data_IF_082237310315
#
_entry.id   IF_082237310315
#
_cell.length_a   1.000
_cell.length_b   1.000
_cell.length_c   1.000
_cell.angle_alpha   90.00
_cell.angle_beta   90.00
_cell.angle_gamma   90.00
#
_symmetry.space_group_name_H-M   'P 1'
#
loop_
_entity.id
_entity.type
_entity.pdbx_description
1 polymer ?
#
# COMPACT_ATOMS: atom_id res chain seq x y z
N UNK A 1 -0.65 -25.21 -9.66
CA UNK A 1 -0.68 -25.43 -8.00
C UNK A 1 -0.84 -24.13 -7.77
N UNK A 2 -1.55 -23.49 -6.63
CA UNK A 2 -1.84 -22.76 -6.54
C UNK A 2 -1.34 -21.84 -5.36
N UNK A 3 -0.49 -21.12 -5.74
CA UNK A 3 0.32 -19.98 -5.22
C UNK A 3 -0.55 -18.99 -4.55
N UNK A 4 -0.13 -18.50 -3.19
CA UNK A 4 -1.27 -17.68 -2.52
C UNK A 4 -0.07 -16.54 -1.98
N UNK A 5 -1.16 -15.46 -1.78
CA UNK A 5 -0.22 -14.56 -1.31
C UNK A 5 -0.47 -14.62 0.18
N UNK A 6 0.48 -14.43 1.01
CA UNK A 6 0.60 -14.29 2.62
C UNK A 6 -0.10 -12.95 3.17
N UNK A 7 -0.66 -12.99 4.29
CA UNK A 7 -1.16 -12.01 4.50
C UNK A 7 -0.01 -11.07 5.31
N UNK A 8 0.31 -9.70 5.32
CA UNK A 8 0.82 -8.92 5.49
C UNK A 8 1.31 -9.00 7.19
N UNK A 9 0.55 -9.75 7.96
CA UNK A 9 0.88 -10.14 9.18
C UNK A 9 1.97 -10.88 9.53
N UNK A 10 2.08 -11.88 8.19
CA UNK A 10 3.02 -12.91 8.35
C UNK A 10 4.60 -12.75 8.58
N UNK A 11 5.50 -13.32 9.15
CA UNK A 11 6.83 -13.05 8.90
C UNK A 11 7.65 -12.56 7.76
N UNK A 12 8.20 -11.62 7.48
CA UNK A 12 8.75 -10.97 6.81
C UNK A 12 9.94 -11.46 6.80
N UNK A 13 10.67 -11.90 5.60
CA UNK A 13 12.11 -11.95 5.39
C UNK A 13 13.04 -10.31 5.09
N UNK A 14 12.23 -9.48 4.49
CA UNK A 14 12.60 -8.07 3.90
C UNK A 14 11.73 -7.17 3.81
N UNK A 15 11.42 -5.56 4.19
CA UNK A 15 10.70 -4.81 3.31
C UNK A 15 11.57 -4.28 2.02
N UNK A 16 10.71 -4.11 0.89
CA UNK A 16 11.47 -2.85 -0.25
C UNK A 16 10.76 -2.17 -0.35
N UNK A 17 11.67 -0.71 -0.63
CA UNK A 17 11.07 0.51 -0.75
C UNK A 17 11.94 0.97 -2.40
N UNK A 18 11.62 2.10 -2.44
CA UNK A 18 11.64 2.80 -3.33
C UNK A 18 12.30 4.77 -3.63
N UNK A 19 13.40 5.03 -3.74
CA UNK A 19 13.79 5.99 -3.33
C UNK A 19 13.57 7.49 -4.55
N UNK A 20 12.88 8.42 -3.50
CA UNK A 20 12.50 9.20 -4.91
C UNK A 20 13.28 10.18 -5.75
N UNK A 21 13.18 9.87 -6.78
CA UNK A 21 13.55 10.98 -7.87
C UNK A 21 13.20 12.22 -8.37
N UNK A 22 14.06 12.65 -8.81
CA UNK A 22 12.95 13.97 -9.51
C UNK A 22 12.20 13.40 -10.83
N UNK A 23 10.93 14.05 -10.47
CA UNK A 23 9.57 13.72 -11.37
C UNK A 23 8.50 14.72 -11.15
N UNK A 24 7.40 14.71 -11.87
CA UNK A 24 6.20 15.32 -11.16
C UNK A 24 5.97 15.74 -9.71
N UNK A 25 5.70 14.62 -9.11
CA UNK A 25 5.51 14.20 -7.85
C UNK A 25 6.39 14.87 -6.98
N UNK A 26 7.90 15.26 -6.94
CA UNK A 26 8.70 15.85 -6.73
C UNK A 26 9.63 17.11 -7.89
N UNK A 27 8.63 17.96 -7.84
CA UNK A 27 8.86 18.96 -8.85
C UNK A 27 10.12 19.74 -8.94
N UNK A 28 10.17 20.14 -7.48
CA UNK A 28 11.33 20.83 -7.03
C UNK A 28 12.44 20.42 -5.91
N UNK A 29 13.31 21.26 -6.15
CA UNK A 29 14.78 20.39 -5.11
C UNK A 29 14.40 20.48 -3.83
N UNK A 30 13.47 21.18 -3.14
CA UNK A 30 13.23 21.74 -1.80
C UNK A 30 12.05 20.33 -1.25
N UNK A 31 10.96 20.30 -1.79
CA UNK A 31 10.17 19.20 -2.78
C UNK A 31 10.96 17.68 -2.53
N UNK A 32 11.54 17.88 -3.10
CA UNK A 32 12.70 16.50 -3.50
C UNK A 32 13.21 16.14 -2.26
N UNK A 33 14.16 17.22 -1.82
CA UNK A 33 14.53 16.92 -0.24
C UNK A 33 13.63 16.60 0.81
N UNK A 34 12.87 17.33 0.41
CA UNK A 34 11.80 16.87 2.02
C UNK A 34 11.20 15.20 1.72
N UNK A 35 10.62 14.75 0.76
CA UNK A 35 10.29 13.83 0.37
C UNK A 35 11.29 12.75 0.44
N UNK A 36 12.67 12.78 0.26
CA UNK A 36 13.43 12.24 0.75
C UNK A 36 13.85 11.69 2.26
N UNK A 37 13.91 13.10 3.00
CA UNK A 37 13.84 12.96 4.24
C UNK A 37 12.58 11.92 5.03
N UNK A 38 11.44 11.89 4.54
CA UNK A 38 10.15 11.22 4.81
C UNK A 38 10.82 9.92 4.89
N UNK A 39 10.85 9.65 3.26
CA UNK A 39 10.98 8.00 2.93
C UNK A 39 12.12 7.38 3.75
N UNK A 40 13.45 8.30 3.81
CA UNK A 40 14.79 7.83 4.94
C UNK A 40 14.04 7.47 6.69
N UNK A 41 13.17 8.03 6.55
CA UNK A 41 12.04 8.24 7.67
C UNK A 41 11.67 7.18 8.53
N UNK A 42 10.95 6.52 7.26
CA UNK A 42 10.15 5.52 7.08
C UNK A 42 11.06 4.32 7.17
N UNK A 43 12.00 4.27 5.97
CA UNK A 43 12.96 3.25 5.82
C UNK A 43 13.76 2.97 7.47
N UNK A 44 14.19 3.84 8.07
CA UNK A 44 14.42 3.77 9.36
C UNK A 44 13.77 3.12 10.25
N UNK A 45 12.56 3.72 10.57
CA UNK A 45 11.50 3.53 11.27
C UNK A 45 11.14 1.67 11.32
N UNK A 46 11.11 0.66 9.75
CA UNK A 46 11.00 -0.49 9.58
C UNK A 46 12.33 -1.07 9.75
N UNK A 47 13.52 -0.74 9.80
CA UNK A 47 14.83 -0.75 10.00
C UNK A 47 14.80 -1.83 11.20
N UNK A 48 14.58 -1.05 12.82
CA UNK A 48 14.05 -1.51 13.89
C UNK A 48 13.40 -2.77 13.93
N UNK A 49 12.75 -3.19 12.84
CA UNK A 49 12.06 -4.84 13.14
C UNK A 49 12.22 -5.46 11.60
N UNK A 50 13.13 -5.20 10.75
CA UNK A 50 13.09 -6.17 9.57
C UNK A 50 14.25 -5.89 8.73
N UNK A 51 14.95 -6.12 8.29
CA UNK A 51 15.60 -6.10 7.28
C UNK A 51 15.26 -5.27 5.88
N UNK A 52 15.83 -3.86 5.50
CA UNK A 52 15.23 -2.74 4.57
C UNK A 52 15.82 -3.22 3.17
N UNK A 53 15.85 -2.95 2.16
CA UNK A 53 16.36 -2.59 0.70
C UNK A 53 15.62 -1.35 -0.13
N UNK A 54 16.10 -0.52 -0.20
CA UNK A 54 15.81 0.52 -1.11
C UNK A 54 16.27 0.34 -2.24
N UNK A 55 15.41 0.59 -3.30
CA UNK A 55 15.53 0.63 -4.89
C UNK A 55 15.92 1.86 -5.18
N UNK A 56 17.26 2.47 -5.72
CA UNK A 56 17.95 3.61 -6.09
C UNK A 56 17.96 3.86 -7.32
N UNK A 57 17.34 5.13 -8.11
CA UNK A 57 18.19 5.37 -9.58
C UNK A 57 19.29 5.20 -9.72
N UNK A 58 20.18 5.08 -10.96
CA UNK A 58 21.27 5.76 -11.05
C UNK A 58 22.00 6.65 -10.33
N UNK A 59 22.86 6.96 -10.05
CA UNK A 59 23.62 7.75 -9.79
C UNK A 59 22.95 8.50 -8.44
N UNK A 60 22.06 7.77 -7.69
CA UNK A 60 21.35 8.71 -6.50
C UNK A 60 21.38 7.73 -5.16
N UNK A 61 22.71 7.38 -5.81
CA UNK A 61 22.81 6.02 -4.13
C UNK A 61 23.82 6.60 -3.66
N UNK A 62 24.02 7.27 -3.02
CA UNK A 62 25.34 7.99 -2.72
C UNK A 62 24.65 9.18 -1.84
N UNK A 63 23.54 9.60 -2.26
CA UNK A 63 22.63 10.85 -1.52
C UNK A 63 21.59 9.95 -0.54
N UNK A 64 21.27 8.43 -0.87
CA UNK A 64 20.01 7.77 -0.60
C UNK A 64 20.69 7.12 0.56
N UNK A 65 22.50 6.82 0.71
CA UNK A 65 23.10 5.97 1.47
C UNK A 65 23.19 7.24 2.51
N UNK A 66 23.50 8.43 2.54
CA UNK A 66 23.67 9.65 3.56
C UNK A 66 22.56 9.75 4.31
N UNK A 67 21.39 9.76 4.03
CA UNK A 67 20.25 9.49 4.37
C UNK A 67 19.55 8.79 5.13
N UNK A 68 19.52 7.39 4.71
CA UNK A 68 19.26 6.05 4.62
C UNK A 68 20.18 5.42 6.24
N UNK A 69 21.58 5.74 5.97
CA UNK A 69 22.36 5.17 6.82
C UNK A 69 22.99 4.17 6.51
N UNK A 70 23.80 3.42 7.53
CA UNK A 70 24.48 2.54 6.96
C UNK A 70 23.94 0.91 7.14
N UNK A 71 22.37 0.61 8.09
CA UNK A 71 21.46 -0.14 8.36
C UNK A 71 20.76 -0.88 6.97
N UNK A 72 20.75 0.19 6.45
CA UNK A 72 19.61 0.02 4.83
C UNK A 72 20.66 -0.46 4.02
N UNK A 73 19.89 -1.91 3.24
CA UNK A 73 20.30 -2.09 1.65
C UNK A 73 20.36 -1.18 0.98
N UNK A 74 20.92 -1.04 -0.23
CA UNK A 74 20.52 -0.01 -1.42
C UNK A 74 20.84 -0.97 -2.89
N UNK A 75 19.68 -1.15 -3.42
CA UNK A 75 20.10 -2.05 -4.92
C UNK A 75 19.59 -0.37 -6.48
N UNK A 76 20.76 -0.87 -7.46
CA UNK A 76 20.38 0.29 -8.36
C UNK A 76 19.71 -0.66 -9.27
N UNK A 77 18.47 0.12 -9.82
CA UNK A 77 17.70 -0.05 -11.20
C UNK A 77 16.97 1.37 -11.56
N UNK A 78 16.56 1.18 -13.07
CA UNK A 78 16.39 2.35 -13.55
C UNK A 78 14.66 2.48 -12.47
N UNK A 79 14.22 4.05 -12.70
CA UNK A 79 13.26 3.99 -11.54
C UNK A 79 12.61 5.80 -11.79
N UNK A 80 11.30 5.80 -11.76
CA UNK A 80 10.51 7.02 -12.51
C UNK A 80 9.94 7.43 -11.31
N UNK A 81 9.29 6.87 -10.28
CA UNK A 81 8.83 6.89 -9.16
C UNK A 81 8.69 6.12 -7.75
N UNK A 82 8.46 6.65 -6.32
CA UNK A 82 9.25 5.95 -5.84
C UNK A 82 8.15 5.07 -4.25
N UNK A 83 6.82 4.74 -5.43
CA UNK A 83 5.91 3.83 -4.68
C UNK A 83 6.07 2.70 -4.77
N UNK A 84 6.70 1.95 -3.89
CA UNK A 84 7.36 0.60 -3.83
C UNK A 84 5.97 -0.09 -3.73
N UNK A 85 5.15 0.20 -3.15
CA UNK A 85 3.65 -0.88 -3.09
C UNK A 85 3.22 -1.36 -4.85
N UNK A 86 3.28 -0.50 -5.39
CA UNK A 86 2.33 -0.15 -6.73
C UNK A 86 2.99 -0.89 -7.86
N UNK A 87 4.27 -0.24 -7.98
CA UNK A 87 5.49 -0.80 -9.07
C UNK A 87 5.89 -1.71 -8.25
N UNK A 88 6.12 -2.48 -7.58
CA UNK A 88 7.05 -3.66 -6.83
C UNK A 88 5.86 -4.98 -6.83
N UNK A 89 6.72 -6.15 -6.75
CA UNK A 89 6.00 -7.68 -6.77
C UNK A 89 5.01 -7.42 -5.49
N UNK A 90 4.23 -7.88 -6.15
CA UNK A 90 3.36 -8.71 -4.81
C UNK A 90 3.61 -10.39 -4.93
N UNK A 91 4.44 -10.65 -3.45
CA UNK A 91 4.79 -12.07 -3.29
C UNK A 91 3.56 -12.96 -3.03
N UNK A 92 4.05 -14.07 -3.58
CA UNK A 92 3.06 -15.26 -3.06
C UNK A 92 4.13 -16.84 -2.92
N UNK A 93 3.33 -17.71 -2.05
CA UNK A 93 3.89 -18.90 -1.61
C UNK A 93 3.54 -19.88 -2.13
N UNK A 94 3.97 -20.81 -2.64
CA UNK A 94 3.41 -22.32 -3.14
C UNK A 94 3.29 -23.02 -1.04
N UNK A 95 1.90 -23.59 -0.92
CA UNK A 95 1.40 -23.68 0.51
C UNK A 95 2.32 -24.90 0.68
N UNK A 96 2.36 -26.38 -0.58
CA UNK A 96 2.79 -27.48 -0.64
C UNK A 96 4.82 -27.62 -0.42
N UNK A 97 5.28 -26.78 -1.72
CA UNK A 97 6.31 -26.58 -1.76
C UNK A 97 7.35 -25.67 -1.23
N UNK A 98 6.77 -24.89 -0.26
CA UNK A 98 7.15 -23.77 0.36
C UNK A 98 8.28 -22.61 -0.65
N UNK A 99 8.04 -22.65 -2.03
CA UNK A 99 8.39 -21.73 -3.16
C UNK A 99 7.78 -20.49 -2.75
N UNK A 100 8.73 -19.81 -3.14
CA UNK A 100 8.39 -18.16 -3.15
C UNK A 100 8.44 -17.82 -5.06
N UNK A 101 7.56 -17.37 -5.25
CA UNK A 101 7.02 -16.34 -5.93
C UNK A 101 7.29 -15.31 -6.14
N UNK A 102 6.89 -14.29 -7.79
CA UNK A 102 6.59 -12.64 -7.57
C UNK A 102 5.33 -12.62 -8.49
N UNK A 103 4.58 -11.96 -8.46
CA UNK A 103 3.53 -11.61 -9.34
C UNK A 103 4.02 -10.32 -9.57
N UNK A 104 3.77 -10.22 -11.10
CA UNK A 104 4.32 -8.98 -11.95
C UNK A 104 2.92 -8.76 -12.44
N UNK A 105 2.07 -7.39 -11.90
CA UNK A 105 0.92 -6.35 -12.15
C UNK A 105 1.67 -5.79 -13.52
N UNK A 106 0.81 -5.40 -14.34
CA UNK A 106 1.36 -4.56 -15.61
C UNK A 106 0.96 -3.23 -14.57
N UNK A 107 1.57 -2.07 -14.67
CA UNK A 107 1.51 -0.94 -14.03
C UNK A 107 1.48 -0.25 -14.99
N UNK A 108 0.75 0.74 -15.16
CA UNK A 108 0.75 2.01 -15.55
C UNK A 108 0.28 3.48 -15.37
N UNK A 109 0.45 3.90 -14.29
CA UNK A 109 1.00 5.12 -13.64
C UNK A 109 -0.53 5.52 -12.97
N UNK A 110 -1.54 4.48 -12.60
CA UNK A 110 -2.35 4.98 -11.96
C UNK A 110 -3.30 5.72 -12.90
N UNK A 111 -3.45 4.55 -14.09
CA UNK A 111 -4.58 4.96 -15.41
C UNK A 111 -3.82 5.89 -15.86
N UNK A 112 -2.67 5.78 -16.44
CA UNK A 112 -1.81 6.49 -16.98
C UNK A 112 -1.74 7.99 -17.18
N UNK A 113 -2.81 8.49 -15.81
CA UNK A 113 -2.79 10.38 -15.52
C UNK A 113 -1.24 10.82 -16.56
N UNK A 114 -1.43 12.21 -16.60
CA UNK A 114 -0.80 13.03 -17.62
C UNK A 114 0.16 13.20 -17.02
N UNK A 115 0.40 13.26 -15.49
CA UNK A 115 1.06 13.48 -14.73
C UNK A 115 2.09 12.41 -14.34
N UNK A 116 1.98 11.26 -14.54
CA UNK A 116 2.52 9.92 -13.97
C UNK A 116 3.69 9.61 -15.19
N UNK A 117 5.08 9.60 -14.67
CA UNK A 117 5.95 8.69 -15.51
C UNK A 117 6.39 7.07 -15.07
N UNK A 118 6.46 5.92 -15.68
CA UNK A 118 6.16 5.23 -15.70
C UNK A 118 7.10 3.87 -16.45
N UNK A 119 7.76 4.25 -17.56
CA UNK A 119 8.03 3.67 -18.40
C UNK A 119 9.36 2.71 -18.01
N UNK A 120 10.19 2.95 -16.81
CA UNK A 120 10.65 2.11 -15.92
C UNK A 120 10.20 1.55 -14.93
N UNK A 121 9.23 2.27 -14.18
CA UNK A 121 8.46 2.05 -12.54
C UNK A 121 7.78 0.16 -12.96
N UNK A 122 6.97 0.32 -14.42
CA UNK A 122 6.75 -1.12 -14.97
C UNK A 122 7.51 -2.77 -15.05
N UNK A 123 8.54 -2.07 -14.68
CA UNK A 123 9.95 -2.93 -14.59
C UNK A 123 10.76 -3.31 -13.59
N UNK A 124 9.80 -2.63 -12.26
CA UNK A 124 10.51 -2.98 -10.81
C UNK A 124 10.23 -3.79 -10.55
N UNK A 125 8.72 -4.70 -10.29
CA UNK A 125 8.89 -5.79 -10.00
C UNK A 125 9.26 -7.18 -10.39
N UNK A 126 9.42 -7.28 -11.63
CA UNK A 126 10.98 -8.44 -11.72
C UNK A 126 12.45 -8.01 -11.40
N UNK A 127 12.33 -6.29 -11.61
CA UNK A 127 13.88 -6.36 -10.82
C UNK A 127 14.16 -7.22 -9.42
N UNK A 128 12.87 -6.47 -9.11
CA UNK A 128 12.88 -7.12 -7.41
C UNK A 128 12.97 -8.73 -7.34
N UNK A 129 11.93 -9.33 -7.81
CA UNK A 129 12.34 -10.37 -8.19
C UNK A 129 13.36 -11.14 -8.84
N UNK A 130 14.50 -10.28 -9.00
CA UNK A 130 15.70 -11.04 -9.46
C UNK A 130 16.46 -10.69 -8.66
N UNK A 131 16.42 -9.68 -7.89
CA UNK A 131 17.44 -9.49 -6.54
C UNK A 131 16.96 -10.56 -5.46
N UNK A 132 15.73 -11.14 -5.56
CA UNK A 132 14.84 -12.09 -4.50
C UNK A 132 15.55 -13.34 -5.24
N UNK A 133 15.70 -13.45 -5.95
CA UNK A 133 16.01 -15.02 -6.88
C UNK A 133 14.90 -15.94 -7.08
N UNK A 134 13.29 -15.29 -7.01
CA UNK A 134 12.31 -15.81 -6.92
C UNK A 134 11.86 -15.79 -8.44
N UNK A 135 10.85 -16.77 -9.18
CA UNK A 135 9.99 -16.99 -10.38
C UNK A 135 9.29 -15.68 -10.39
N UNK A 136 9.16 -15.18 -11.82
CA UNK A 136 8.00 -14.44 -11.94
C UNK A 136 6.51 -14.89 -12.99
N UNK A 137 5.64 -14.25 -12.29
CA UNK A 137 4.10 -14.92 -12.51
C UNK A 137 3.55 -13.40 -13.04
N UNK A 138 3.70 -13.45 -14.29
CA UNK A 138 3.24 -12.13 -14.66
C UNK A 138 1.76 -12.41 -15.10
N UNK A 139 1.10 -10.84 -14.78
CA UNK A 139 -0.84 -10.45 -14.91
C UNK A 139 -0.80 -9.73 -16.08
N UNK A 140 -1.85 -9.93 -17.53
CA UNK A 140 -1.84 -9.11 -17.93
C UNK A 140 -3.20 -8.18 -17.16
N UNK A 141 -3.73 -8.09 -16.02
CA UNK A 141 -4.61 -7.46 -15.49
C UNK A 141 -3.66 -5.67 -15.06
N UNK A 142 -3.68 -4.73 -15.47
CA UNK A 142 -3.33 -3.58 -14.59
C UNK A 142 -4.20 -3.26 -13.54
N UNK A 143 -2.91 -3.78 -12.17
CA UNK A 143 -3.47 -3.34 -11.24
C UNK A 143 -1.93 -3.06 -10.50
N UNK A 144 -2.20 -2.41 -9.29
CA UNK A 144 -1.03 -2.09 -8.14
C UNK A 144 -1.05 -2.72 -6.62
N UNK A 145 -0.37 -3.25 -6.01
CA UNK A 145 -0.37 -3.48 -4.62
C UNK A 145 -1.41 -3.04 -3.41
N UNK A 146 -1.24 -1.45 -3.64
CA UNK A 146 -2.06 -1.21 -3.05
C UNK A 146 -3.81 -0.75 -3.47
N UNK A 147 -3.76 -1.29 -4.58
CA UNK A 147 -5.88 -1.57 -4.96
C UNK A 147 -5.88 -2.90 -4.49
N UNK A 148 -4.93 -3.60 -3.20
CA UNK A 148 -5.87 -4.99 -3.18
C UNK A 148 -5.09 -5.21 -1.70
N UNK A 149 -6.20 -5.98 -0.87
CA UNK A 149 -5.33 -6.19 0.53
C UNK A 149 -6.21 -8.13 0.79
N UNK A 150 -5.29 -8.36 1.20
CA UNK A 150 -5.80 -9.74 1.55
C UNK A 150 -5.76 -10.60 2.94
N UNK A 151 -6.72 -11.37 3.67
CA UNK A 151 -6.58 -12.00 4.97
C UNK A 151 -5.69 -13.00 5.08
N UNK A 152 -4.97 -13.64 3.77
CA UNK A 152 -4.37 -14.85 3.85
C UNK A 152 -5.09 -16.09 3.96
N UNK A 153 -5.98 -15.94 3.97
CA UNK A 153 -7.45 -17.14 4.15
C UNK A 153 -8.30 -17.59 3.00
N UNK A 154 -8.45 -16.52 2.24
CA UNK A 154 -8.99 -16.40 0.91
C UNK A 154 -9.58 -15.37 0.45
N UNK A 155 -9.57 -14.43 1.49
CA UNK A 155 -10.36 -13.18 0.76
C UNK A 155 -9.81 -12.24 0.36
N UNK A 156 -10.31 -11.14 -0.17
CA UNK A 156 -9.72 -9.80 -0.93
C UNK A 156 -10.40 -8.84 -1.05
N UNK A 157 -9.88 -7.80 -0.65
CA UNK A 157 -10.67 -6.27 -0.64
C UNK A 157 -10.51 -5.79 -2.22
N UNK A 158 -11.30 -4.82 -2.83
CA UNK A 158 -11.00 -4.50 -3.92
C UNK A 158 -11.51 -3.15 -4.27
N UNK A 159 -11.24 -2.20 -4.91
CA UNK A 159 -12.70 -1.17 -5.10
C UNK A 159 -12.76 -1.29 -6.60
N UNK A 160 -13.98 -1.16 -6.97
CA UNK A 160 -14.42 -1.25 -8.49
C UNK A 160 -13.59 -0.16 -9.46
N UNK A 161 -13.68 1.17 -8.66
CA UNK A 161 -12.72 2.33 -9.53
C UNK A 161 -11.46 1.99 -10.18
N UNK A 162 -10.88 1.30 -9.49
CA UNK A 162 -9.40 0.24 -9.46
C UNK A 162 -9.42 -0.44 -10.84
N UNK A 163 -10.44 -1.53 -10.02
CA UNK A 163 -10.14 -2.50 -11.08
C UNK A 163 -11.08 -2.92 -12.42
N UNK A 164 -12.06 -2.01 -12.22
CA UNK A 164 -13.08 -1.20 -13.22
C UNK A 164 -13.19 -0.62 -13.64
N UNK A 165 -12.08 -0.02 -13.71
CA UNK A 165 -11.59 1.49 -14.24
C UNK A 165 -11.04 1.50 -15.85
N UNK A 166 -11.86 1.95 -16.66
CA UNK A 166 -11.35 1.96 -17.84
C UNK A 166 -10.09 2.45 -18.26
N UNK A 167 -9.32 3.20 -17.70
CA UNK A 167 -8.07 4.02 -17.50
C UNK A 167 -6.89 2.58 -17.22
N UNK A 168 -7.50 2.27 -16.73
CA UNK A 168 -6.80 0.66 -15.92
C UNK A 168 -7.25 -0.92 -16.44
N UNK A 169 -8.61 -1.31 -16.94
CA UNK A 169 -8.55 -2.58 -17.39
C UNK A 169 -10.19 -2.41 -18.24
N UNK A 170 -9.50 -1.59 -19.48
CA UNK A 170 -10.89 -1.28 -20.27
C UNK A 170 -11.24 -2.56 -21.27
N UNK A 171 -12.82 -3.39 -21.08
CA UNK A 171 -13.02 -4.71 -21.63
C UNK A 171 -12.95 -5.28 -20.67
N UNK A 172 -12.51 -5.54 -19.47
CA UNK A 172 -12.17 -6.88 -18.66
C UNK A 172 -14.18 -6.71 -17.64
N UNK A 173 -14.77 -7.94 -17.51
CA UNK A 173 -15.97 -8.11 -16.67
C UNK A 173 -15.26 -8.00 -15.43
N UNK A 174 -15.94 -7.97 -14.16
CA UNK A 174 -16.19 -8.19 -12.74
C UNK A 174 -15.65 -9.79 -12.52
N UNK A 175 -16.02 -10.65 -13.09
CA UNK A 175 -16.02 -12.39 -13.32
C UNK A 175 -14.95 -12.22 -13.84
N UNK A 176 -13.93 -11.96 -14.80
CA UNK A 176 -12.86 -11.79 -15.77
C UNK A 176 -11.47 -11.13 -14.33
N UNK A 177 -11.81 -10.32 -13.65
CA UNK A 177 -11.07 -9.71 -12.53
C UNK A 177 -10.92 -10.57 -11.86
N UNK A 178 -12.07 -11.08 -11.13
CA UNK A 178 -11.88 -11.98 -9.76
C UNK A 178 -11.20 -13.31 -10.31
N UNK A 179 -11.40 -13.74 -11.39
CA UNK A 179 -10.59 -14.82 -11.54
C UNK A 179 -9.57 -14.82 -11.49
N UNK A 180 -8.77 -13.51 -12.90
CA UNK A 180 -7.41 -13.73 -12.51
C UNK A 180 -6.71 -13.34 -11.27
N UNK A 181 -7.36 -12.49 -10.40
CA UNK A 181 -7.13 -12.05 -8.48
C UNK A 181 -6.51 -13.41 -8.11
N UNK A 182 -7.95 -14.22 -8.36
CA UNK A 182 -7.57 -15.73 -7.58
C UNK A 182 -6.71 -16.56 -7.87
N UNK A 183 -6.42 -16.24 -9.46
CA UNK A 183 -5.47 -17.06 -9.66
C UNK A 183 -4.13 -17.04 -9.75
N UNK A 184 -3.97 -15.76 -9.32
CA UNK A 184 -2.62 -14.63 -8.84
C UNK A 184 -2.16 -15.33 -7.52
N UNK A 185 -2.83 -14.72 -6.49
CA UNK A 185 -2.96 -14.73 -4.74
C UNK A 185 -3.70 -15.70 -4.20
N UNK A 186 -4.23 -16.73 -4.85
CA UNK A 186 -4.99 -17.66 -4.46
C UNK A 186 -6.25 -17.50 -3.86
N UNK A 187 -6.43 -16.70 -4.09
CA UNK A 187 -8.13 -16.41 -3.27
C UNK A 187 -8.96 -16.58 -4.15
N UNK A 188 -10.01 -16.44 -2.64
CA UNK A 188 -11.22 -17.48 -3.47
C UNK A 188 -12.44 -16.44 -3.53
N UNK A 189 -12.36 -15.61 -3.07
CA UNK A 189 -13.84 -14.22 -2.29
C UNK A 189 -12.97 -12.64 -2.23
N UNK A 190 -13.91 -12.40 -3.59
CA UNK A 190 -13.32 -10.91 -3.48
C UNK A 190 -14.76 -10.11 -2.60
N UNK A 191 -14.16 -9.29 -1.81
CA UNK A 191 -15.10 -8.30 -0.97
C UNK A 191 -15.18 -6.44 -2.10
N UNK A 192 -15.87 -6.48 -2.95
CA UNK A 192 -15.75 -5.22 -3.72
C UNK A 192 -16.38 -3.86 -2.72
N UNK A 193 -15.46 -2.76 -2.40
CA UNK A 193 -16.01 -1.75 -1.98
C UNK A 193 -16.21 -0.55 -3.01
N UNK A 194 -17.04 0.12 -3.55
CA UNK A 194 -17.28 0.76 -4.94
C UNK A 194 -16.43 1.81 -5.36
N UNK A 195 -15.67 2.54 -4.46
CA UNK A 195 -14.87 3.82 -4.80
C UNK A 195 -13.61 3.69 -3.56
N UNK A 196 -12.73 4.40 -3.53
CA UNK A 196 -11.88 5.28 -2.41
C UNK A 196 -12.36 6.05 -1.71
N UNK A 197 -11.26 7.27 -1.25
CA UNK A 197 -11.45 8.13 -0.68
C UNK A 197 -11.78 9.26 -1.80
N UNK A 198 -12.35 10.81 -1.40
CA UNK A 198 -12.63 11.73 -2.20
C UNK A 198 -10.74 12.54 -3.02
N UNK A 199 -9.97 12.54 -2.04
CA UNK A 199 -8.42 12.97 -2.51
C UNK A 199 -7.97 11.54 -3.03
N UNK A 200 -8.47 10.48 -3.69
CA UNK A 200 -7.92 9.64 -4.44
C UNK A 200 -8.28 9.77 -5.86
N UNK A 201 -9.02 11.23 -6.17
CA UNK A 201 -9.65 11.28 -7.32
C UNK A 201 -8.58 12.76 -7.91
N UNK A 202 -7.56 13.40 -7.00
CA UNK A 202 -7.19 14.71 -6.71
C UNK A 202 -6.12 14.41 -8.01
N UNK A 203 -5.27 15.42 -7.97
CA UNK A 203 -3.72 15.12 -8.39
C UNK A 203 -2.55 14.24 -7.10
N UNK A 204 -2.36 13.19 -8.13
CA UNK A 204 -1.36 12.48 -7.28
C UNK A 204 -2.33 11.04 -7.36
N UNK A 205 -3.57 10.96 -7.17
CA UNK A 205 -4.37 10.19 -6.12
C UNK A 205 -3.89 8.88 -7.17
N UNK A 206 -4.84 7.66 -6.63
CA UNK A 206 -4.62 6.28 -6.78
C UNK A 206 -5.89 6.07 -7.44
N UNK A 207 -6.73 6.64 -7.74
CA UNK A 207 -8.31 6.63 -8.30
C UNK A 207 -8.72 6.00 -7.75
N UNK A 208 -8.84 5.19 -6.28
CA UNK A 208 -8.99 4.56 -5.31
C UNK A 208 -8.59 3.41 -4.60
N UNK A 209 -7.43 3.50 -4.59
CA UNK A 209 -7.04 2.69 -3.40
C UNK A 209 -7.44 2.09 -2.51
N UNK A 210 -7.73 0.63 -2.14
CA UNK A 210 -7.97 0.50 -0.76
C UNK A 210 -7.38 0.50 0.58
N UNK A 211 -6.17 0.99 0.33
CA UNK A 211 -5.34 0.85 1.46
C UNK A 211 -5.06 1.97 2.46
N UNK A 212 -5.90 2.93 1.54
CA UNK A 212 -5.95 3.95 2.51
C UNK A 212 -7.62 4.35 3.22
N UNK A 213 -8.30 3.06 2.77
CA UNK A 213 -10.06 3.10 2.98
C UNK A 213 -10.33 1.75 4.24
N UNK A 214 -9.52 0.47 4.02
CA UNK A 214 -9.53 -0.47 4.61
C UNK A 214 -8.51 -1.59 4.72
N UNK A 215 -8.17 -2.13 5.52
CA UNK A 215 -6.66 -3.06 5.92
C UNK A 215 -7.51 -4.25 6.54
N UNK A 216 -7.22 -5.45 6.22
CA UNK A 216 -7.35 -6.77 7.14
C UNK A 216 -6.50 -6.63 8.15
N UNK A 217 -6.98 -6.75 9.53
CA UNK A 217 -5.88 -7.23 10.72
C UNK A 217 -5.45 -8.28 11.08
N UNK A 218 -6.39 -9.15 11.16
CA UNK A 218 -6.22 -10.99 11.12
C UNK A 218 -7.43 -11.08 10.41
N UNK A 219 -7.66 -12.92 9.88
CA UNK A 219 -8.80 -13.33 9.48
C UNK A 219 -9.92 -13.05 10.26
N UNK A 220 -11.21 -12.57 9.29
CA UNK A 220 -12.60 -11.90 9.89
C UNK A 220 -12.17 -10.62 10.26
N UNK A 221 -11.41 -9.91 10.49
CA UNK A 221 -10.82 -8.98 11.47
C UNK A 221 -10.24 -7.33 10.29
N UNK A 222 -11.21 -6.62 9.87
CA UNK A 222 -10.94 -5.27 8.95
C UNK A 222 -10.86 -4.06 10.04
N UNK A 223 -10.00 -3.41 9.73
CA UNK A 223 -9.99 -2.11 10.13
C UNK A 223 -10.12 -1.16 9.09
N UNK A 224 -11.21 0.27 9.47
CA UNK A 224 -11.74 0.68 8.20
C UNK A 224 -11.65 2.31 8.86
N UNK A 225 -11.36 3.03 7.45
CA UNK A 225 -11.09 4.51 8.21
C UNK A 225 -12.62 4.96 7.84
N UNK A 226 -12.67 6.27 9.11
CA UNK A 226 -13.84 6.83 9.05
C UNK A 226 -13.84 8.22 9.32
N UNK A 227 -14.39 8.87 8.49
CA UNK A 227 -14.46 10.48 8.74
C UNK A 227 -15.90 11.21 9.31
N UNK A 228 -15.47 11.72 10.58
CA UNK A 228 -16.62 12.23 11.63
C UNK A 228 -16.79 12.95 10.72
N UNK A 229 -16.65 13.94 10.18
CA UNK A 229 -17.19 15.52 9.98
C UNK A 229 -18.45 15.25 8.88
N UNK A 230 -19.42 15.67 9.19
CA UNK A 230 -20.19 15.81 7.83
C UNK A 230 -20.23 16.73 6.83
N UNK A 231 -19.23 17.43 7.01
CA UNK A 231 -18.72 18.74 6.24
C UNK A 231 -17.52 18.21 4.85
N UNK A 232 -17.30 16.93 5.37
CA UNK A 232 -16.22 16.26 4.68
C UNK A 232 -16.54 15.38 3.51
N UNK A 233 -16.03 15.20 2.13
CA UNK A 233 -17.14 14.79 1.27
C UNK A 233 -16.60 13.23 1.47
N UNK A 234 -15.76 12.44 2.29
CA UNK A 234 -15.69 11.21 2.70
C UNK A 234 -16.46 10.92 3.69
N UNK A 235 -17.38 11.71 4.45
CA UNK A 235 -18.61 11.10 5.49
C UNK A 235 -19.35 9.96 5.23
N UNK A 236 -19.81 10.33 3.69
CA UNK A 236 -21.05 9.50 3.19
C UNK A 236 -20.53 8.67 2.80
N UNK A 237 -19.33 8.62 2.05
CA UNK A 237 -18.51 7.38 1.42
C UNK A 237 -17.47 6.43 2.53
N UNK A 238 -17.38 6.57 3.58
CA UNK A 238 -16.71 5.80 4.67
C UNK A 238 -17.76 5.75 5.51
N UNK A 239 -18.88 5.94 5.54
CA UNK A 239 -20.32 5.04 5.92
C UNK A 239 -20.92 4.43 5.36
N UNK A 240 -20.70 4.38 3.81
CA UNK A 240 -21.17 3.61 2.80
C UNK A 240 -20.30 2.36 3.06
N UNK A 241 -18.48 2.44 3.14
CA UNK A 241 -17.65 1.28 2.99
C UNK A 241 -17.96 0.18 4.23
N UNK A 242 -18.06 0.87 5.49
CA UNK A 242 -18.15 0.75 6.93
C UNK A 242 -19.59 -0.52 6.89
N UNK A 243 -20.48 -0.26 6.20
CA UNK A 243 -21.85 -0.89 6.08
C UNK A 243 -21.81 -1.87 5.07
N UNK A 244 -21.20 -1.94 4.14
CA UNK A 244 -20.69 -2.95 3.32
C UNK A 244 -19.75 -3.94 3.67
N UNK A 245 -18.39 -3.62 4.50
CA UNK A 245 -17.70 -4.30 5.47
C UNK A 245 -18.83 -4.96 6.87
N UNK A 246 -19.68 -4.07 7.43
CA UNK A 246 -20.54 -5.22 8.41
C UNK A 246 -21.33 -6.13 7.81
N UNK A 247 -21.53 -5.41 6.48
CA UNK A 247 -22.59 -6.97 6.06
C UNK A 247 -22.40 -8.12 5.35
N UNK A 248 -20.59 -7.94 4.87
CA UNK A 248 -20.11 -8.92 4.28
C UNK A 248 -18.98 -10.58 5.12
N UNK A 249 -18.83 -11.30 4.75
CA UNK A 249 -18.58 -12.09 5.02
C UNK A 249 -16.84 -12.47 4.48
N UNK A 250 -16.44 -13.31 5.13
CA UNK A 250 -15.13 -13.32 4.55
C UNK A 250 -14.84 -14.56 3.81
N UNK A 251 -14.11 -15.68 2.60
CA UNK A 251 -14.00 -16.43 2.49
C UNK A 251 -14.15 -17.94 3.24
N UNK A 252 -13.45 -18.19 4.15
CA UNK A 252 -14.55 -18.84 5.62
C UNK A 252 -16.04 -18.94 5.75
N UNK A 253 -16.71 -17.95 5.43
CA UNK A 253 -17.98 -17.79 5.72
C UNK A 253 -18.18 -16.92 7.37
N UNK A 254 -16.94 -16.36 7.24
CA UNK A 254 -16.87 -15.29 8.86
C UNK A 254 -17.96 -14.33 8.69
N UNK A 255 -18.46 -13.44 9.78
CA UNK A 255 -18.49 -12.13 9.40
C UNK A 255 -17.54 -11.08 9.52
N UNK A 256 -17.65 -10.21 8.99
CA UNK A 256 -16.26 -9.29 9.29
C UNK A 256 -16.56 -8.35 10.51
N UNK A 257 -15.88 -8.25 11.66
CA UNK A 257 -15.86 -7.35 12.89
C UNK A 257 -14.52 -6.08 11.72
N UNK A 258 -15.50 -4.94 12.04
CA UNK A 258 -15.13 -3.31 10.85
C UNK A 258 -14.62 -2.87 12.67
N UNK A 259 -13.35 -2.57 13.21
CA UNK A 259 -12.77 -1.84 13.84
C UNK A 259 -12.76 -0.26 12.79
N UNK A 260 -13.89 0.75 13.40
CA UNK A 260 -13.40 2.25 12.78
C UNK A 260 -12.30 2.96 13.47
N UNK A 261 -10.86 3.35 12.63
CA UNK A 261 -10.50 4.13 12.84
C UNK A 261 -10.70 5.50 12.22
N UNK A 262 -11.27 6.87 13.02
CA UNK A 262 -11.06 7.67 12.64
C UNK A 262 -10.04 8.39 12.10
N UNK A 263 -10.17 9.46 10.52
CA UNK A 263 -9.53 10.41 10.54
C UNK A 263 -8.66 11.73 11.18
N UNK A 264 -7.55 11.80 10.86
CA UNK A 264 -7.10 12.99 11.62
C UNK A 264 -8.07 14.41 11.66
N UNK A 265 -8.39 15.27 12.72
CA UNK A 265 -9.29 16.34 12.95
C UNK A 265 -8.72 17.41 11.56
N UNK A 266 -7.55 17.54 11.11
CA UNK A 266 -7.33 18.11 10.03
C UNK A 266 -8.10 17.74 8.97
N UNK A 267 -8.70 18.82 8.55
CA UNK A 267 -10.03 18.73 7.09
C UNK A 267 -9.33 19.49 5.85
N UNK A 268 -8.30 20.06 6.34
CA UNK A 268 -7.63 21.04 4.38
C UNK A 268 -6.30 20.27 4.58
N UNK A 269 -5.70 20.55 3.90
CA UNK A 269 -4.09 20.71 3.56
C UNK A 269 -4.06 22.39 3.62
N UNK A 270 -2.43 22.86 3.13
CA UNK A 270 -2.23 23.95 4.16
C UNK A 270 -3.10 24.76 2.22
N UNK A 271 -2.89 24.02 1.25
CA UNK A 271 -3.21 24.89 0.00
C UNK A 271 -4.71 24.87 0.35
N UNK A 272 -5.86 24.12 1.37
CA UNK A 272 -6.99 24.47 1.43
C UNK A 272 -7.91 23.52 0.48
N UNK A 273 -7.19 22.37 -0.08
CA UNK A 273 -8.18 21.26 -0.57
C UNK A 273 -8.06 19.89 0.70
N UNK A 274 -9.15 19.43 0.23
CA UNK A 274 -9.53 18.47 1.41
C UNK A 274 -8.29 17.54 1.74
N UNK A 275 -8.19 17.05 2.77
CA UNK A 275 -6.85 16.04 3.28
C UNK A 275 -7.50 15.04 3.27
N UNK A 276 -6.57 14.21 2.91
CA UNK A 276 -6.67 12.75 2.72
C UNK A 276 -6.18 11.55 3.68
N UNK A 277 -5.81 12.24 4.98
CA UNK A 277 -4.94 12.15 5.72
C UNK A 277 -5.07 10.42 6.40
N UNK A 278 -4.68 9.63 5.94
CA UNK A 278 -5.33 8.06 6.44
C UNK A 278 -4.42 7.40 7.55
N UNK A 279 -4.81 7.34 8.70
CA UNK A 279 -4.12 6.26 9.43
C UNK A 279 -4.24 4.20 9.05
N UNK A 280 -5.01 4.27 7.95
CA UNK A 280 -5.04 2.93 7.71
C UNK A 280 -3.59 2.68 6.52
N UNK A 281 -3.31 3.91 6.26
CA UNK A 281 -2.16 3.47 5.42
C UNK A 281 -0.72 3.33 6.25
N UNK A 282 -0.87 2.57 6.58
CA UNK A 282 0.18 1.93 7.72
C UNK A 282 0.93 0.49 7.53
N UNK A 283 2.03 0.46 7.67
CA UNK A 283 2.89 -1.00 7.05
C UNK A 283 2.98 -1.92 8.44
N UNK A 284 2.25 -3.23 7.88
CA UNK A 284 3.25 -4.15 9.47
C UNK A 284 4.62 -4.67 8.89
N UNK A 285 5.64 -4.84 9.56
CA UNK A 285 6.60 -5.57 9.77
C UNK A 285 6.62 -6.50 10.91
N UNK A 286 7.84 -7.06 10.77
CA UNK A 286 7.79 -8.48 12.03
C UNK A 286 7.39 -8.53 13.55
N UNK A 287 8.17 -7.08 14.18
CA UNK A 287 7.66 -7.38 15.16
C UNK A 287 7.40 -5.30 15.52
N UNK A 288 6.68 -4.96 14.36
CA UNK A 288 6.45 -3.32 14.61
C UNK A 288 5.16 -3.31 13.31
N UNK A 289 4.81 -2.20 13.72
CA UNK A 289 3.49 -1.28 12.87
C UNK A 289 3.81 0.47 12.79
N UNK A 290 4.17 0.15 11.36
CA UNK A 290 5.52 1.55 11.04
C UNK A 290 3.64 2.57 10.78
N UNK A 291 3.01 3.40 11.36
CA UNK A 291 1.82 4.13 12.07
C UNK A 291 2.30 5.45 11.38
N UNK A 292 1.22 5.92 10.39
CA UNK A 292 0.90 7.35 9.93
C UNK A 292 0.62 8.24 10.97
N UNK A 293 1.69 8.90 10.95
CA UNK A 293 1.43 10.28 12.08
C UNK A 293 0.83 11.52 11.14
N UNK A 294 0.68 12.73 11.86
CA UNK A 294 -0.25 13.77 11.62
C UNK A 294 -0.06 15.36 11.77
N UNK A 295 0.70 15.09 13.13
CA UNK A 295 0.80 16.00 14.50
C UNK A 295 -0.96 15.94 14.95
N UNK A 296 -1.36 15.50 15.01
CA UNK A 296 -3.29 15.75 15.15
C UNK A 296 -3.76 15.03 16.35
N UNK A 297 -4.27 15.41 17.30
CA UNK A 297 -4.45 15.00 18.46
C UNK A 297 -5.34 13.37 18.60
N UNK A 298 -5.51 13.13 17.00
CA UNK A 298 -5.79 11.63 17.01
C UNK A 298 -4.96 10.71 16.93
N UNK A 299 -3.45 11.53 16.96
CA UNK A 299 -2.37 10.18 16.47
C UNK A 299 -2.00 9.01 17.54
N UNK A 300 -2.44 9.65 18.88
CA UNK A 300 -2.30 8.92 20.05
C UNK A 300 -3.76 7.92 20.20
N UNK A 301 -4.81 8.32 19.63
CA UNK A 301 -6.06 7.45 19.33
C UNK A 301 -5.94 5.80 18.43
N UNK A 302 -5.05 6.75 17.44
CA UNK A 302 -5.12 5.66 16.39
C UNK A 302 -3.86 4.89 16.71
N UNK A 303 -2.85 4.91 17.45
CA UNK A 303 -1.59 4.38 17.88
C UNK A 303 -2.37 3.27 18.96
N UNK A 304 -3.42 3.88 19.60
CA UNK A 304 -3.79 2.61 20.70
C UNK A 304 -4.64 1.88 20.41
N UNK A 305 -5.59 2.05 18.85
CA UNK A 305 -6.50 1.04 18.36
C UNK A 305 -5.28 0.17 17.38
N UNK A 306 -3.90 0.43 17.03
CA UNK A 306 -3.28 -0.36 16.64
C UNK A 306 -2.64 -1.30 17.63
N UNK A 307 -1.94 -0.85 18.63
CA UNK A 307 -1.84 -1.93 20.00
C UNK A 307 -2.09 -2.57 20.39
N UNK A 308 -3.76 -2.22 20.03
CA UNK A 308 -4.44 -3.46 20.36
C UNK A 308 -4.87 -4.88 19.44
N UNK A 309 -4.82 -4.16 18.58
CA UNK A 309 -5.14 -4.87 17.19
C UNK A 309 -3.68 -5.80 16.98
N UNK A 310 -2.50 -5.26 17.69
CA UNK A 310 -1.79 -5.90 17.26
C UNK A 310 -0.47 -6.09 18.94
N UNK A 311 -0.91 -7.09 19.45
CA UNK A 311 0.10 -7.14 20.91
C UNK A 311 1.28 -7.40 21.31
N UNK A 312 1.75 -8.03 19.93
CA UNK A 312 2.78 -8.66 19.78
C UNK A 312 4.18 -7.70 19.04
N UNK A 313 3.36 -6.29 18.65
CA UNK A 313 4.14 -5.33 17.57
C UNK A 313 4.08 -4.24 18.44
N UNK A 314 5.60 -3.59 18.21
CA UNK A 314 5.83 -2.46 18.72
C UNK A 314 4.99 -1.07 17.62
N UNK A 315 4.20 -0.88 18.00
CA UNK A 315 3.13 1.05 17.28
C UNK A 315 4.86 2.05 17.73
N UNK A 316 5.22 2.39 16.03
CA UNK A 316 6.26 3.08 15.56
C UNK A 316 4.93 4.56 14.82
N UNK A 317 5.25 5.78 15.30
CA UNK A 317 4.27 6.72 14.80
C UNK A 317 5.71 7.55 13.81
N UNK A 318 5.58 7.58 12.61
CA UNK A 318 6.23 8.09 11.56
C UNK A 318 5.31 9.35 10.80
N UNK A 319 5.95 10.34 11.09
CA UNK A 319 5.04 11.60 10.45
C UNK A 319 5.28 11.87 8.68
N UNK A 320 3.80 11.42 8.84
CA UNK A 320 3.39 11.18 6.87
C UNK A 320 2.75 12.25 5.80
N UNK A 321 2.48 13.29 6.44
CA UNK A 321 2.33 14.72 5.69
C UNK A 321 2.74 14.60 4.56
N UNK A 322 4.52 14.84 4.34
CA UNK A 322 5.32 14.99 3.32
C UNK A 322 4.92 14.07 2.12
N UNK A 323 4.63 12.53 2.67
CA UNK A 323 4.40 11.44 2.14
C UNK A 323 2.70 11.79 1.56
N UNK A 324 1.94 11.81 1.70
CA UNK A 324 0.41 12.23 1.33
C UNK A 324 0.34 13.74 1.06
N UNK A 325 1.44 14.66 0.91
CA UNK A 325 1.17 15.09 -0.06
C UNK A 325 1.55 15.13 -1.44
N UNK A 326 2.19 13.67 -1.71
CA UNK A 326 2.36 13.26 -3.06
C UNK A 326 1.45 11.98 -3.16
N UNK A 327 0.61 12.13 -2.82
CA UNK A 327 -0.72 11.26 -2.74
C UNK A 327 -0.49 9.75 -2.74
N UNK A 328 -0.30 9.90 -1.37
CA UNK A 328 -0.07 8.30 -0.65
C UNK A 328 0.60 8.15 0.76
N UNK A 329 0.50 7.28 1.47
CA UNK A 329 1.21 7.30 2.96
C UNK A 329 2.25 5.92 3.25
N UNK A 330 2.54 5.95 4.20
CA UNK A 330 3.72 4.82 4.63
C UNK A 330 3.54 3.22 3.51
N UNK A 331 2.21 2.67 3.99
CA UNK A 331 1.47 1.50 3.09
C UNK A 331 2.53 1.48 1.70
N UNK A 332 2.14 2.75 0.70
CA UNK A 332 2.51 2.93 -0.61
C UNK A 332 3.68 3.06 -1.14
N UNK A 333 4.56 3.13 0.15
CA UNK A 333 6.20 2.93 -0.14
C UNK A 333 6.93 2.36 0.18
N UNK A 334 6.19 0.75 0.63
CA UNK A 334 6.78 0.21 1.04
C UNK A 334 5.99 -1.47 0.37
N UNK A 335 6.81 -2.39 0.18
CA UNK A 335 6.54 -3.85 -0.37
C UNK A 335 6.85 -4.99 0.63
N UNK A 336 6.18 -5.83 1.30
CA UNK A 336 6.67 -6.43 2.08
C UNK A 336 7.11 -8.15 1.28
N UNK A 337 8.05 -8.69 1.57
CA UNK A 337 8.46 -9.64 1.48
C UNK A 337 8.42 -11.01 1.93
N UNK A 338 7.60 -11.90 2.24
CA UNK A 338 7.48 -13.10 3.49
C UNK A 338 8.08 -13.58 3.38
N UNK A 339 8.34 -14.36 4.81
CA UNK A 339 9.34 -15.40 4.73
C UNK A 339 8.75 -16.64 4.69
N UNK A 340 9.51 -17.49 3.90
CA UNK A 340 9.42 -18.96 4.05
C UNK A 340 10.17 -19.86 5.16
#
# INVERSE_FOLDING_TARGET
>A
MTFRMPPEWAPHERTWMAWPGPNPTFATPAELDEARRAWAAVARAVRRFEPVTVITGPGQEEGARALLGPDVETAVRPLDDAWMRDIGPTFVVDPGTRELAAVDWTFNGWGAQGWARWEHDRHIAKGVAELAGVPVHSSPLVNEGGAIHVDGEGTVLLTETVQLGEERNPGWTREAVEAEIHARLGTEKAIWLPRGLAGDYGTYGTLGHVDIVAAFARPGVVVAHVQPDPSHPDHEITRETVRILRGATDAGGRPLEVVEIPAPTVLTDAEGAWADFSYINHYLCNDGVVLCAFDDPRDDEAAAVFRDLFPGRTVAPVDARTIFAGGGGIHCITQQQPRI
#
